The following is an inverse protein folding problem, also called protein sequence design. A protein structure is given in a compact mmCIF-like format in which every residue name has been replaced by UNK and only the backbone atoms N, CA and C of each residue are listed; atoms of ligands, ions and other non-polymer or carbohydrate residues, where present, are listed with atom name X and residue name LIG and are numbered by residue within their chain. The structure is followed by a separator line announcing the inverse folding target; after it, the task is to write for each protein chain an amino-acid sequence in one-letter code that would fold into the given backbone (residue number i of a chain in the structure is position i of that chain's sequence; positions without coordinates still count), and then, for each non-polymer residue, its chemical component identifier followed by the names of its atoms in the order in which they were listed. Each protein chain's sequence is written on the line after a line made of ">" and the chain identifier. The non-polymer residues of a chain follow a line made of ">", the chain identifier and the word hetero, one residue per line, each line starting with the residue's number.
data_IF_015452742610
#
_entry.id   IF_015452742610
#
_cell.length_a   1.000
_cell.length_b   1.000
_cell.length_c   1.000
_cell.angle_alpha   90.00
_cell.angle_beta   90.00
_cell.angle_gamma   90.00
#
_symmetry.space_group_name_H-M   'P 1'
#
loop_
_entity.id
_entity.type
_entity.pdbx_description
1 polymer ?
#
# COMPACT_ATOMS: atom_id res chain seq x y z
N UNK A 1 2.19 16.28 -1.67
CA UNK A 1 2.09 15.24 -2.68
C UNK A 1 3.04 14.34 -2.43
N UNK A 2 2.98 12.78 -2.68
CA UNK A 2 3.84 11.90 -2.81
C UNK A 2 4.50 11.67 -3.42
N UNK A 3 6.21 12.26 -3.37
CA UNK A 3 7.10 12.00 -4.91
C UNK A 3 7.20 10.68 -4.76
N UNK A 4 7.21 10.03 -6.51
CA UNK A 4 7.55 9.04 -6.35
C UNK A 4 9.30 9.00 -7.32
N UNK A 5 10.07 8.14 -7.51
CA UNK A 5 11.40 7.81 -8.27
C UNK A 5 11.15 6.57 -9.21
N UNK A 6 10.70 6.78 -10.22
CA UNK A 6 10.71 5.36 -11.50
C UNK A 6 12.82 4.68 -11.19
N UNK A 7 12.50 3.93 -11.29
CA UNK A 7 13.66 2.82 -11.07
C UNK A 7 13.83 2.44 -12.76
N UNK A 8 15.23 2.27 -13.43
CA UNK A 8 15.43 2.01 -14.44
C UNK A 8 14.99 0.73 -14.54
N UNK A 9 14.68 -0.06 -16.04
CA UNK A 9 14.18 -1.01 -16.26
C UNK A 9 15.49 -2.12 -16.11
N UNK A 10 16.05 -1.79 -16.65
CA UNK A 10 17.53 -2.69 -16.79
C UNK A 10 17.90 -2.97 -15.45
N UNK A 11 17.55 -2.16 -14.23
CA UNK A 11 18.35 -1.89 -13.14
C UNK A 11 18.26 -3.03 -12.04
N UNK A 12 18.09 -3.79 -10.93
CA UNK A 12 17.62 -4.51 -9.89
C UNK A 12 17.62 -3.27 -8.85
N UNK A 13 16.28 -3.67 -8.05
CA UNK A 13 15.95 -2.12 -7.01
C UNK A 13 16.57 -2.46 -5.75
N UNK A 14 17.06 -1.09 -5.92
CA UNK A 14 18.12 -1.02 -5.16
C UNK A 14 18.21 -0.73 -3.77
N UNK A 15 18.90 -0.87 -2.58
CA UNK A 15 18.79 -1.16 -1.03
C UNK A 15 18.37 0.47 -1.00
N UNK A 16 18.34 1.38 -0.84
CA UNK A 16 18.22 2.64 -0.56
C UNK A 16 16.55 3.08 -1.08
N UNK A 17 16.54 2.03 -1.78
CA UNK A 17 14.13 2.08 -1.83
C UNK A 17 13.68 1.45 -1.06
N UNK A 18 14.42 0.19 -0.36
CA UNK A 18 13.69 0.35 0.78
C UNK A 18 13.53 0.52 2.19
N UNK A 19 15.24 1.43 2.06
CA UNK A 19 15.43 2.30 2.87
C UNK A 19 14.55 3.47 3.10
N UNK A 20 14.71 3.78 2.10
CA UNK A 20 13.42 5.42 2.12
C UNK A 20 12.15 4.89 2.13
N UNK A 21 11.89 3.77 2.33
CA UNK A 21 10.22 3.19 2.61
C UNK A 21 10.24 3.06 4.58
N UNK A 22 11.60 3.46 5.21
CA UNK A 22 11.08 3.11 6.63
C UNK A 22 11.24 4.50 7.61
N UNK A 23 12.04 5.50 6.46
CA UNK A 23 11.90 6.85 7.07
C UNK A 23 10.53 7.74 6.57
N UNK A 24 9.74 7.03 6.33
CA UNK A 24 8.09 7.79 5.55
C UNK A 24 7.72 7.30 6.66
N UNK A 25 7.41 6.81 7.93
CA UNK A 25 6.81 6.19 8.62
C UNK A 25 6.10 7.22 9.71
N UNK A 26 6.90 8.91 9.86
CA UNK A 26 6.80 9.35 11.58
C UNK A 26 5.22 10.12 11.08
N UNK A 27 4.35 9.66 12.39
CA UNK A 27 3.30 9.95 13.07
C UNK A 27 3.01 11.40 14.48
N UNK A 28 2.31 11.86 14.32
CA UNK A 28 2.18 13.14 15.74
C UNK A 28 2.16 12.36 16.47
N UNK A 29 2.52 13.53 17.84
CA UNK A 29 3.27 12.83 18.60
C UNK A 29 2.23 12.45 20.24
N UNK A 30 0.99 12.52 19.56
CA UNK A 30 0.25 11.78 20.54
C UNK A 30 -0.34 10.79 20.19
N UNK A 31 -0.02 9.55 20.74
CA UNK A 31 -0.24 8.12 20.51
C UNK A 31 1.10 7.09 20.31
N UNK A 32 2.15 7.42 21.15
CA UNK A 32 3.10 6.89 20.99
C UNK A 32 3.21 5.23 20.94
N UNK A 33 2.60 4.74 21.50
CA UNK A 33 2.74 2.84 21.55
C UNK A 33 1.89 2.52 20.28
N UNK A 34 0.99 2.88 20.22
CA UNK A 34 0.24 2.70 18.49
C UNK A 34 0.96 2.65 17.30
N UNK A 35 1.54 4.46 17.60
CA UNK A 35 2.67 4.57 16.52
C UNK A 35 3.65 3.74 16.35
N UNK A 36 4.11 2.95 17.62
CA UNK A 36 5.19 2.36 18.15
C UNK A 36 5.01 0.51 16.80
N UNK A 37 3.52 0.92 17.40
CA UNK A 37 3.41 -0.97 16.98
C UNK A 37 3.25 -1.09 15.55
N UNK A 38 2.64 0.31 14.90
CA UNK A 38 2.50 0.35 13.57
C UNK A 38 4.13 0.81 13.04
N UNK A 39 4.87 1.78 13.67
CA UNK A 39 5.60 1.42 12.58
C UNK A 39 6.76 -0.21 12.77
N UNK A 40 6.36 -0.80 13.80
CA UNK A 40 7.27 -1.94 13.72
C UNK A 40 6.39 -2.86 12.84
N UNK A 41 5.24 -2.95 12.63
CA UNK A 41 4.37 -3.80 11.46
C UNK A 41 5.41 -3.25 10.01
N UNK A 42 5.35 -2.05 10.02
CA UNK A 42 5.97 -1.61 8.90
C UNK A 42 7.58 -1.95 8.48
N UNK A 43 8.40 -1.42 9.37
CA UNK A 43 9.53 -1.99 9.55
C UNK A 43 9.25 -3.62 9.00
N UNK A 44 8.45 -4.38 9.45
CA UNK A 44 8.78 -6.28 9.23
C UNK A 44 7.91 -6.21 7.51
N UNK A 45 7.38 -5.43 7.36
CA UNK A 45 6.86 -5.62 5.62
C UNK A 45 8.12 -5.09 4.58
N UNK A 46 8.80 -4.26 5.19
CA UNK A 46 9.94 -3.50 4.27
C UNK A 46 10.74 -5.47 4.20
N UNK A 47 11.25 -5.54 5.36
CA UNK A 47 12.15 -6.46 5.49
C UNK A 47 11.45 -8.19 4.89
N UNK A 48 10.25 -8.21 4.88
CA UNK A 48 9.62 -9.07 4.12
C UNK A 48 9.20 -8.81 2.35
N UNK A 49 8.92 -7.83 2.56
CA UNK A 49 8.75 -8.00 0.28
C UNK A 49 10.68 -7.35 -0.24
N UNK A 50 11.60 -7.28 0.59
CA UNK A 50 12.80 -7.28 0.82
C UNK A 50 13.07 -8.96 0.40
N UNK A 51 12.88 -9.89 0.92
CA UNK A 51 13.54 -11.06 1.07
C UNK A 51 12.55 -11.62 0.51
N UNK A 52 11.25 -11.54 -0.12
CA UNK A 52 10.67 -12.12 -1.06
C UNK A 52 11.24 -11.00 -2.71
N UNK A 53 11.65 -10.11 -2.46
CA UNK A 53 12.32 -9.50 -3.69
C UNK A 53 13.51 -10.48 -4.45
N UNK A 54 13.96 -10.68 -3.16
CA UNK A 54 15.89 -11.25 -3.49
C UNK A 54 15.70 -12.82 -3.56
N UNK A 55 14.58 -13.65 -3.41
CA UNK A 55 14.09 -14.84 -4.01
C UNK A 55 14.03 -15.46 -2.83
N UNK A 56 14.23 -14.94 -1.68
CA UNK A 56 14.54 -15.84 -0.08
C UNK A 56 12.83 -16.57 0.19
N UNK A 57 12.26 -15.98 -0.43
CA UNK A 57 10.85 -16.03 0.01
C UNK A 57 9.65 -16.51 -0.96
N UNK A 58 9.02 -17.78 -0.97
CA UNK A 58 7.50 -17.51 -1.87
C UNK A 58 6.32 -17.19 -1.95
N UNK A 59 5.97 -16.72 -3.04
CA UNK A 59 5.04 -15.84 -2.91
C UNK A 59 3.53 -15.90 -1.87
N UNK A 60 3.78 -17.30 -1.34
CA UNK A 60 2.78 -18.18 -0.27
C UNK A 60 3.37 -17.84 1.21
N UNK A 61 4.76 -17.93 1.37
CA UNK A 61 5.52 -17.60 2.03
C UNK A 61 5.60 -15.92 2.89
N UNK A 62 5.89 -15.27 1.80
CA UNK A 62 5.75 -13.81 1.44
C UNK A 62 4.38 -13.06 2.41
N UNK A 63 3.16 -13.66 1.44
CA UNK A 63 2.11 -13.48 1.86
C UNK A 63 1.55 -13.89 3.53
N UNK A 64 1.61 -15.16 3.46
CA UNK A 64 1.43 -15.23 5.16
C UNK A 64 2.22 -14.51 6.43
N UNK A 65 3.67 -14.18 5.88
CA UNK A 65 4.48 -13.29 6.63
C UNK A 65 4.35 -12.01 6.95
N UNK A 66 3.44 -11.27 5.86
CA UNK A 66 3.27 -9.74 5.93
C UNK A 66 1.67 -9.90 6.33
N UNK A 67 0.84 -10.75 6.14
CA UNK A 67 -0.68 -10.32 6.87
C UNK A 67 -0.33 -10.76 8.26
N UNK A 68 0.33 -11.22 9.20
CA UNK A 68 0.59 -12.04 10.13
C UNK A 68 0.30 -11.01 11.20
N UNK A 69 1.13 -9.72 11.31
CA UNK A 69 1.17 -8.38 12.34
C UNK A 69 -0.10 -8.28 12.35
N UNK A 70 -0.86 -8.20 11.22
CA UNK A 70 -2.16 -7.42 10.98
C UNK A 70 -3.23 -8.65 11.31
N UNK A 71 -3.07 -9.76 11.11
CA UNK A 71 -4.38 -10.73 11.64
C UNK A 71 -3.89 -11.20 13.00
N UNK A 72 -2.84 -11.15 13.49
CA UNK A 72 -2.80 -11.83 14.74
C UNK A 72 -2.34 -10.49 15.86
N UNK A 73 -2.89 -9.02 15.58
CA UNK A 73 -2.79 -8.16 16.54
C UNK A 73 -4.00 -7.48 16.70
N UNK A 74 -4.59 -7.07 17.86
CA UNK A 74 -5.58 -6.02 17.93
C UNK A 74 -5.63 -5.04 17.14
N UNK A 75 -6.98 -4.43 16.77
CA UNK A 75 -6.87 -3.00 16.44
C UNK A 75 -6.50 -1.96 17.06
N UNK A 76 -5.27 -1.16 16.71
CA UNK A 76 -4.18 -0.34 17.30
C UNK A 76 -5.44 0.94 17.55
N UNK A 77 -5.41 1.34 19.19
CA UNK A 77 -5.98 2.06 19.35
C UNK A 77 -5.55 3.66 19.01
N UNK A 78 -5.60 4.52 17.52
CA UNK A 78 -5.39 5.54 17.74
C UNK A 78 -6.70 7.09 18.07
N UNK A 79 -7.52 6.36 18.21
CA UNK A 79 -8.61 7.43 18.72
C UNK A 79 -9.18 8.61 17.77
N UNK A 80 -9.10 7.56 16.55
CA UNK A 80 -9.74 7.83 15.12
C UNK A 80 -10.71 7.01 15.05
N UNK A 81 -12.03 7.15 13.83
CA UNK A 81 -12.74 6.05 13.17
C UNK A 81 -12.11 5.17 12.20
N UNK A 82 -10.91 5.65 11.91
CA UNK A 82 -10.28 4.59 11.10
C UNK A 82 -9.19 4.01 11.70
N UNK A 83 -9.23 3.90 12.60
CA UNK A 83 -7.50 3.12 13.50
C UNK A 83 -7.62 1.59 12.99
N UNK A 84 -8.82 0.74 12.63
CA UNK A 84 -8.35 -0.63 12.27
C UNK A 84 -8.14 -0.60 10.31
N UNK A 85 -8.05 0.59 9.75
CA UNK A 85 -7.99 1.12 8.29
C UNK A 85 -6.30 0.80 7.70
N UNK A 86 -5.64 2.09 9.25
CA UNK A 86 -4.32 2.40 9.38
C UNK A 86 -3.46 1.56 9.17
N UNK A 87 -3.49 -0.04 9.90
CA UNK A 87 -2.36 -0.52 9.48
C UNK A 87 -2.48 -1.29 7.89
N UNK A 88 -3.43 -1.53 7.26
CA UNK A 88 -3.86 -1.94 6.17
C UNK A 88 -3.33 -0.94 5.03
N UNK A 89 -3.38 0.25 5.56
CA UNK A 89 -3.56 1.60 4.76
C UNK A 89 -2.01 1.75 4.50
N UNK A 90 -1.37 1.39 5.17
CA UNK A 90 0.39 1.22 5.05
C UNK A 90 1.12 -0.18 4.54
N UNK A 91 0.68 -1.16 4.70
CA UNK A 91 0.99 -2.42 3.64
C UNK A 91 0.91 -2.11 2.41
N UNK A 92 -0.78 -1.40 2.00
CA UNK A 92 -0.98 -1.55 0.32
C UNK A 92 -0.17 0.00 0.18
N UNK A 93 0.21 1.09 1.15
CA UNK A 93 0.96 1.98 0.11
C UNK A 93 2.35 1.29 -0.08
N UNK A 94 3.00 0.82 0.81
CA UNK A 94 3.98 0.08 0.30
C UNK A 94 3.72 -0.90 -0.75
N UNK A 95 2.90 -1.90 -1.08
CA UNK A 95 3.28 -2.58 -2.17
C UNK A 95 2.31 -1.67 -3.48
N UNK A 96 1.65 -1.04 -3.26
CA UNK A 96 1.63 0.54 -4.32
C UNK A 96 2.56 1.35 -5.17
N UNK A 97 3.20 1.67 -4.01
CA UNK A 97 4.65 1.94 -4.06
C UNK A 97 5.38 1.39 -4.80
N UNK A 98 5.84 0.16 -4.56
CA UNK A 98 6.55 -1.26 -4.83
C UNK A 98 6.33 -1.25 -6.66
N UNK A 99 4.77 -1.51 -6.49
CA UNK A 99 4.17 -1.44 -8.38
C UNK A 99 4.21 -0.21 -9.30
N UNK A 100 4.61 0.85 -8.46
CA UNK A 100 4.46 2.04 -9.34
C UNK A 100 6.47 1.86 -9.89
N UNK A 101 7.03 2.02 -8.64
CA UNK A 101 8.41 2.68 -8.58
C UNK A 101 9.06 1.46 -9.04
N UNK A 102 8.99 0.44 -9.13
CA UNK A 102 9.78 -0.87 -9.49
C UNK A 102 9.69 -0.91 -10.80
N UNK A 103 10.91 -1.66 -11.84
CA UNK A 103 11.40 -1.98 -13.10
C UNK A 103 9.65 -2.82 -13.20
N UNK A 104 9.04 -2.40 -14.69
CA UNK A 104 7.94 -3.53 -14.84
C UNK A 104 7.81 -4.92 -15.09
N UNK A 105 9.39 -5.27 -15.59
CA UNK A 105 9.77 -6.60 -15.27
C UNK A 105 9.30 -7.26 -14.33
N UNK A 106 9.51 -6.59 -13.21
CA UNK A 106 9.07 -7.35 -11.51
C UNK A 106 7.62 -7.15 -11.35
N UNK A 107 6.52 -6.53 -11.95
CA UNK A 107 5.31 -6.31 -12.24
C UNK A 107 4.59 -7.84 -11.89
N UNK A 108 4.96 -9.39 -12.24
CA UNK A 108 4.41 -10.57 -12.16
C UNK A 108 4.71 -10.95 -10.79
N UNK A 109 5.82 -10.80 -10.15
CA UNK A 109 6.21 -11.00 -9.05
C UNK A 109 5.03 -10.44 -8.17
N UNK A 110 4.96 -9.13 -7.94
CA UNK A 110 4.19 -8.41 -6.98
C UNK A 110 2.51 -8.77 -7.03
N UNK A 111 2.25 -9.04 -8.23
CA UNK A 111 0.83 -9.70 -8.34
C UNK A 111 0.33 -10.78 -8.05
N UNK A 112 1.48 -11.88 -7.95
CA UNK A 112 1.57 -13.08 -7.52
C UNK A 112 1.42 -12.99 -6.17
N UNK A 113 2.40 -12.36 -5.42
CA UNK A 113 2.01 -11.94 -4.14
C UNK A 113 0.43 -11.19 -3.78
N UNK A 114 0.58 -10.38 -4.15
CA UNK A 114 -1.03 -9.52 -4.11
C UNK A 114 -2.25 -11.07 -4.03
N UNK A 115 -1.84 -11.91 -5.59
CA UNK A 115 -2.89 -12.82 -5.39
C UNK A 115 -2.31 -14.04 -4.31
N UNK A 116 -1.52 -14.02 -3.56
CA UNK A 116 -0.97 -14.88 -2.36
C UNK A 116 -1.77 -14.20 -1.67
N UNK A 117 -1.59 -12.87 -0.94
CA UNK A 117 -1.82 -12.24 -0.11
C UNK A 117 -3.85 -12.63 0.05
N UNK A 118 -4.42 -12.90 -1.15
CA UNK A 118 -5.92 -12.55 -1.16
C UNK A 118 -6.51 -14.22 -0.87
N UNK A 119 -5.51 -15.10 -0.78
CA UNK A 119 -5.63 -16.44 -0.25
C UNK A 119 -5.66 -16.68 0.89
N UNK A 120 -4.42 -15.64 1.68
CA UNK A 120 -4.53 -15.94 3.21
C UNK A 120 -5.83 -16.18 4.08
N UNK A 121 -5.95 -17.61 5.00
CA UNK A 121 -7.19 -17.61 5.58
C UNK A 121 -7.81 -16.87 6.70
N UNK A 122 -6.84 -16.16 7.03
CA UNK A 122 -6.94 -15.47 8.22
C UNK A 122 -7.85 -14.22 8.00
N UNK A 123 -8.13 -14.08 9.04
CA UNK A 123 -9.21 -12.43 9.54
C UNK A 123 -8.14 -11.58 9.61
N UNK A 124 -9.00 -10.37 9.54
CA UNK A 124 -8.17 -9.24 9.50
C UNK A 124 -8.21 -9.03 11.21
N UNK A 125 -6.95 -8.09 11.92
CA UNK A 125 -7.46 -7.88 13.43
C UNK A 125 -8.02 -9.08 14.12
N UNK A 126 -7.58 -10.28 14.14
CA UNK A 126 -8.26 -11.20 14.86
C UNK A 126 -9.44 -11.46 14.43
N UNK A 127 -10.07 -11.07 13.35
CA UNK A 127 -11.69 -10.64 13.49
C UNK A 127 -12.29 -9.95 14.51
N UNK A 128 -11.99 -8.81 14.78
CA UNK A 128 -12.39 -7.56 15.33
C UNK A 128 -12.81 -6.02 14.51
N UNK A 129 -12.45 -6.73 13.15
CA UNK A 129 -13.25 -5.74 11.81
C UNK A 129 -14.08 -7.01 11.15
N UNK A 130 -15.06 -6.06 10.55
CA UNK A 130 -16.35 -6.81 10.19
C UNK A 130 -16.94 -6.16 8.40
N UNK A 131 -16.93 -7.06 7.83
CA UNK A 131 -17.13 -6.40 6.05
C UNK A 131 -19.25 -5.69 6.57
N UNK A 132 -18.37 -4.73 6.10
CA UNK A 132 -20.08 -3.69 6.65
C UNK A 132 -20.54 -3.65 4.75
N UNK A 133 -20.52 -4.07 4.00
CA UNK A 133 -21.38 -4.50 2.89
C UNK A 133 -22.69 -5.29 3.06
N UNK A 134 -23.50 -4.73 2.43
CA UNK A 134 -25.21 -4.65 2.92
C UNK A 134 -25.55 -6.61 3.03
N UNK A 135 -24.85 -7.06 2.69
CA UNK A 135 -25.06 -8.67 2.45
C UNK A 135 -24.34 -9.37 3.75
N UNK A 136 -23.46 -9.12 4.53
CA UNK A 136 -22.96 -9.91 5.15
C UNK A 136 -22.46 -8.91 6.49
N UNK A 137 -23.04 -8.41 6.78
CA UNK A 137 -22.60 -7.42 8.28
C UNK A 137 -22.16 -7.62 9.37
N UNK A 138 -22.32 -9.51 9.71
CA UNK A 138 -21.59 -10.22 10.87
C UNK A 138 -20.51 -10.87 10.49
N UNK A 139 -19.73 -10.72 9.26
CA UNK A 139 -19.12 -11.76 9.13
C UNK A 139 -17.47 -10.73 9.32
N UNK A 140 -16.40 -11.83 9.93
CA UNK A 140 -15.46 -10.79 10.10
C UNK A 140 -14.72 -10.60 8.51
N UNK A 141 -14.09 -9.70 8.22
CA UNK A 141 -13.62 -9.15 6.96
C UNK A 141 -12.33 -9.72 7.55
N UNK A 142 -12.03 -10.32 5.95
CA UNK A 142 -10.73 -11.60 5.01
C UNK A 142 -9.53 -10.56 4.23
N UNK A 143 -8.87 -11.66 3.79
CA UNK A 143 -7.90 -10.88 2.83
C UNK A 143 -8.06 -11.41 1.50
N UNK A 144 -9.70 -11.61 1.23
CA UNK A 144 -10.08 -12.50 -0.11
C UNK A 144 -10.23 -11.59 -1.20
N UNK A 145 -10.47 -10.04 -0.85
CA UNK A 145 -10.68 -9.47 -1.45
C UNK A 145 -9.84 -7.86 -1.54
N UNK A 146 -8.75 -8.25 -0.81
CA UNK A 146 -7.73 -7.61 -0.15
C UNK A 146 -8.11 -5.61 0.01
N UNK A 147 -8.87 -5.69 1.01
CA UNK A 147 -9.96 -4.73 1.39
C UNK A 147 -8.59 -3.42 1.76
N UNK A 148 -9.75 -2.24 1.23
CA UNK A 148 -8.68 -0.91 1.32
C UNK A 148 -8.01 -0.65 0.14
N UNK A 149 -7.39 -1.47 -0.51
CA UNK A 149 -6.56 -1.38 -1.72
C UNK A 149 -6.53 -0.86 -2.62
N UNK A 150 -7.66 -0.59 -3.12
CA UNK A 150 -8.41 0.42 -3.95
C UNK A 150 -8.69 1.50 -3.61
N UNK A 151 -9.32 1.86 -2.37
CA UNK A 151 -9.02 3.23 -1.51
C UNK A 151 -7.64 3.79 -1.38
N UNK A 152 -6.55 3.12 -1.40
CA UNK A 152 -4.88 3.59 -0.89
C UNK A 152 -4.61 3.80 -2.49
N UNK A 153 -5.09 3.20 -3.42
CA UNK A 153 -5.06 3.18 -4.92
C UNK A 153 -5.47 4.67 -5.79
N UNK A 154 -6.96 4.62 -5.36
CA UNK A 154 -7.49 5.91 -5.86
C UNK A 154 -7.41 7.29 -5.20
N UNK A 155 -7.22 6.95 -3.56
CA UNK A 155 -6.79 8.52 -2.73
C UNK A 155 -5.58 9.17 -3.17
N UNK A 156 -4.71 8.11 -3.98
CA UNK A 156 -3.13 8.72 -4.61
C UNK A 156 -3.89 8.76 -6.63
N UNK A 157 -4.23 7.80 -6.73
CA UNK A 157 -4.26 7.64 -8.75
C UNK A 157 -5.47 8.12 -8.83
N UNK A 158 -6.25 9.20 -8.33
CA UNK A 158 -7.90 10.05 -8.55
C UNK A 158 -8.08 10.10 -9.75
N UNK A 159 -7.40 9.83 -10.80
CA UNK A 159 -8.11 9.14 -12.51
C UNK A 159 -8.42 7.96 -12.58
N UNK A 160 -9.56 7.49 -12.74
CA UNK A 160 -9.83 6.18 -13.53
C UNK A 160 -9.35 6.19 -14.75
N UNK A 161 -9.15 5.05 -15.52
CA UNK A 161 -8.25 4.87 -16.98
C UNK A 161 -8.69 5.11 -17.70
N UNK A 162 -10.44 5.66 -18.00
CA UNK A 162 -11.01 6.70 -18.54
C UNK A 162 -10.61 7.91 -18.87
N UNK A 163 -10.14 8.56 -17.23
CA UNK A 163 -9.83 10.35 -17.37
C UNK A 163 -8.22 10.52 -17.70
N UNK A 164 -7.29 9.33 -17.46
CA UNK A 164 -6.13 9.46 -18.44
C UNK A 164 -5.71 9.59 -19.85
N UNK A 165 -6.71 8.52 -20.38
CA UNK A 165 -6.80 8.88 -22.06
C UNK A 165 -7.50 9.77 -22.47
N UNK A 166 -8.29 10.71 -21.69
CA UNK A 166 -9.19 12.07 -21.97
C UNK A 166 -8.39 12.90 -21.66
N UNK A 167 -7.30 13.37 -20.41
CA UNK A 167 -6.19 14.43 -20.34
C UNK A 167 -5.01 14.32 -20.74
N UNK A 168 -4.42 13.16 -21.30
CA UNK A 168 -3.23 13.04 -21.86
C UNK A 168 -3.79 12.01 -23.21
N UNK A 169 -3.69 12.61 -24.23
CA UNK A 169 -4.79 12.03 -26.01
C UNK A 169 -3.57 11.08 -26.13
N UNK A 170 -2.13 11.76 -26.48
CA UNK A 170 -1.24 11.11 -26.94
C UNK A 170 0.09 10.17 -25.65
N UNK A 171 0.92 9.71 -26.00
CA UNK A 171 1.88 9.01 -25.81
C UNK A 171 3.00 9.69 -25.11
N UNK A 172 3.06 10.70 -25.73
CA UNK A 172 4.33 12.04 -24.99
C UNK A 172 3.83 12.85 -23.89
N UNK A 173 2.45 13.27 -23.77
CA UNK A 173 1.64 13.67 -22.86
C UNK A 173 1.64 12.53 -21.41
N UNK A 174 1.67 11.44 -21.72
CA UNK A 174 1.37 10.27 -20.74
C UNK A 174 2.60 9.88 -19.71
N UNK A 175 4.03 10.54 -20.36
CA UNK A 175 5.44 10.98 -19.84
C UNK A 175 6.11 11.62 -19.03
N UNK A 176 4.94 12.99 -19.02
CA UNK A 176 5.65 14.10 -18.64
C UNK A 176 5.18 14.73 -17.12
N UNK A 177 6.34 14.60 -15.92
CA UNK A 177 5.65 14.96 -15.03
C UNK A 177 4.44 15.95 -14.52
N UNK A 178 3.50 15.78 -14.15
CA UNK A 178 2.71 16.88 -14.40
C UNK A 178 2.74 17.80 -13.23
N UNK A 179 3.25 19.36 -13.67
CA UNK A 179 3.79 20.46 -13.00
C UNK A 179 2.02 21.23 -12.86
N UNK A 180 1.57 21.18 -11.64
CA UNK A 180 0.40 22.04 -11.35
C UNK A 180 1.18 23.26 -11.08
N UNK A 181 0.96 24.11 -12.37
CA UNK A 181 0.57 25.76 -12.15
C UNK A 181 -0.52 26.17 -11.71
N UNK A 182 -0.71 26.35 -10.23
CA UNK A 182 -1.58 27.05 -9.52
C UNK A 182 -1.78 28.44 -10.47
N UNK A 183 -2.64 29.03 -10.97
CA UNK A 183 -3.06 30.05 -11.37
C UNK A 183 -3.85 30.29 -10.35
N UNK A 184 -3.40 31.27 -9.15
CA UNK A 184 -4.15 32.23 -8.65
C UNK A 184 -4.49 33.35 -9.28
N UNK A 185 -5.93 33.32 -9.97
CA UNK A 185 -6.68 33.63 -10.11
C UNK A 185 -7.45 35.04 -8.96
N UNK A 186 -7.09 35.36 -8.30
CA UNK A 186 -7.41 37.22 -7.61
C UNK A 186 -8.16 37.78 -8.86
N UNK A 187 -9.13 37.83 -8.80
CA UNK A 187 -9.82 39.03 -9.17
C UNK A 187 -10.80 39.54 -8.12
N UNK A 188 -10.73 41.26 -8.01
CA UNK A 188 -11.17 42.12 -7.15
C UNK A 188 -12.90 42.12 -7.41
#
# INVERSE_FOLDING_TARGET
>A
MASYTLLNEDQPVPQAWFDAQADQSQGKPHQQAALATLKSFHDEYIKILKSYHDGNLTAGEAANMITRPISTSPVPELGDYSDHATALCRLWRLLVRALIEWPSSRTPDLVSLLTAISRVPDNIHRGEVFDDTANDVDKPLTWRSLPWLIMVWSDKHWMQPGMITRRAPDEATRHRPVFFSGNLLIST
#
